data_IF_181638904850
#
_entry.id   IF_181638904850
#
_cell.length_a   1.000
_cell.length_b   1.000
_cell.length_c   1.000
_cell.angle_alpha   90.00
_cell.angle_beta   90.00
_cell.angle_gamma   90.00
#
_symmetry.space_group_name_H-M   'P 1'
#
loop_
_entity.id
_entity.type
_entity.pdbx_description
1 polymer ?
#
# COMPACT_ATOMS: atom_id res chain seq x y z
N UNK A 1 1.14 -35.50 2.11
CA UNK A 1 0.32 -34.53 1.89
C UNK A 1 0.44 -33.44 0.46
N UNK A 2 0.06 -33.67 -0.38
CA UNK A 2 0.11 -32.83 -1.39
C UNK A 2 -0.34 -31.55 -1.28
N UNK A 3 -0.40 -30.23 -0.47
CA UNK A 3 -1.07 -29.32 -0.06
C UNK A 3 -0.20 -28.35 -0.07
N UNK A 4 -0.39 -27.02 -0.94
CA UNK A 4 -0.09 -26.12 -1.44
C UNK A 4 -0.24 -25.12 -0.41
N UNK A 5 0.65 -24.12 -0.23
CA UNK A 5 0.75 -22.84 0.90
C UNK A 5 0.90 -21.70 0.18
N UNK A 6 -0.24 -21.43 0.65
CA UNK A 6 -0.84 -19.66 -0.33
C UNK A 6 -0.70 -18.94 1.38
N UNK A 7 0.50 -17.60 0.97
CA UNK A 7 0.62 -16.63 2.48
C UNK A 7 -0.65 -15.06 2.52
N UNK A 8 -0.94 -15.09 3.05
CA UNK A 8 -1.61 -13.58 3.09
C UNK A 8 -0.11 -12.27 2.96
N UNK A 9 -0.13 -11.81 2.14
CA UNK A 9 1.00 -10.59 1.58
C UNK A 9 0.24 -9.29 1.80
N UNK A 10 0.41 -8.84 3.16
CA UNK A 10 -0.38 -7.37 3.09
C UNK A 10 0.76 -6.61 3.39
N UNK A 11 0.64 -5.62 2.31
CA UNK A 11 1.57 -4.62 1.97
C UNK A 11 1.24 -3.16 1.67
N UNK A 12 -0.20 -2.63 1.67
CA UNK A 12 -0.48 -1.55 1.66
C UNK A 12 -0.07 -1.06 2.96
N UNK A 13 -0.03 -1.05 3.81
CA UNK A 13 0.19 -0.99 5.52
C UNK A 13 0.73 -2.03 6.25
N UNK A 14 1.30 -1.46 7.36
CA UNK A 14 1.97 -2.31 8.34
C UNK A 14 0.75 -2.09 9.55
N UNK A 15 1.19 -2.89 10.80
CA UNK A 15 0.71 -2.57 11.98
C UNK A 15 1.19 -1.01 12.88
N UNK A 16 1.17 -0.10 13.42
CA UNK A 16 1.28 0.61 14.33
C UNK A 16 2.38 0.56 15.20
N UNK A 17 1.82 -0.79 16.01
CA UNK A 17 3.69 -1.59 16.38
C UNK A 17 4.37 -2.12 15.55
N UNK A 18 4.58 -1.86 14.28
CA UNK A 18 5.67 -2.76 13.67
C UNK A 18 6.51 -1.62 14.23
N UNK A 19 7.98 -2.06 14.28
CA UNK A 19 8.91 -1.56 14.28
C UNK A 19 9.78 -0.31 13.42
N UNK A 20 9.18 -0.72 11.91
CA UNK A 20 9.68 0.82 11.03
C UNK A 20 8.27 2.15 11.62
N UNK A 21 7.65 1.54 11.93
CA UNK A 21 6.60 3.12 12.27
C UNK A 21 6.79 3.59 13.57
N UNK A 22 7.08 2.61 14.22
CA UNK A 22 7.34 3.21 15.92
C UNK A 22 8.65 4.03 15.76
N UNK A 23 9.47 3.68 14.99
CA UNK A 23 10.67 4.92 14.81
C UNK A 23 10.31 5.63 13.39
N UNK A 24 9.93 5.63 12.63
CA UNK A 24 9.18 6.76 12.01
C UNK A 24 8.30 7.81 12.55
N UNK A 25 7.31 7.35 13.48
CA UNK A 25 6.49 8.02 14.51
C UNK A 25 7.60 8.93 14.93
N UNK A 26 8.59 8.76 15.94
CA UNK A 26 9.49 9.70 16.61
C UNK A 26 9.81 11.02 16.36
N UNK A 27 10.36 10.64 14.89
CA UNK A 27 11.01 11.82 14.23
C UNK A 27 11.30 12.03 12.68
N UNK A 28 11.07 13.44 12.05
CA UNK A 28 11.40 13.68 10.54
C UNK A 28 12.55 13.21 10.28
N UNK A 29 13.44 13.54 10.99
CA UNK A 29 14.69 13.17 10.32
C UNK A 29 15.06 11.58 10.83
N UNK A 30 13.83 10.44 10.97
CA UNK A 30 14.29 9.19 11.48
C UNK A 30 14.40 8.04 9.89
N UNK A 31 15.63 7.67 9.79
CA UNK A 31 15.47 6.84 8.34
C UNK A 31 14.25 6.63 7.96
N UNK A 32 13.20 5.55 8.44
CA UNK A 32 11.92 5.12 7.93
C UNK A 32 10.85 6.15 8.10
N UNK A 33 11.33 7.53 8.56
CA UNK A 33 10.00 8.58 8.51
C UNK A 33 9.06 7.78 6.92
N UNK A 34 10.20 8.11 5.98
CA UNK A 34 9.68 7.89 4.56
C UNK A 34 9.27 6.70 4.02
N UNK A 35 9.12 5.83 5.00
CA UNK A 35 8.79 4.52 4.74
C UNK A 35 7.00 4.64 4.52
N UNK A 36 6.20 5.71 5.17
CA UNK A 36 4.99 6.12 5.14
C UNK A 36 4.48 7.16 4.81
N UNK A 37 3.36 7.61 4.33
CA UNK A 37 3.00 8.82 3.68
C UNK A 37 2.43 9.57 4.90
N UNK A 38 3.36 10.63 4.98
CA UNK A 38 2.82 12.10 6.10
C UNK A 38 2.50 13.20 5.04
N UNK A 39 1.56 14.17 5.91
CA UNK A 39 1.23 15.71 5.51
C UNK A 39 1.41 16.05 6.42
N UNK A 40 3.19 17.01 6.56
CA UNK A 40 3.32 17.81 7.53
C UNK A 40 1.92 19.18 8.10
N UNK A 41 2.29 19.22 9.29
CA UNK A 41 0.67 20.69 9.49
C UNK A 41 1.11 21.72 9.33
N UNK A 42 2.81 22.22 8.93
CA UNK A 42 2.69 23.31 8.51
C UNK A 42 2.06 23.91 7.16
N UNK A 43 1.91 22.72 6.90
CA UNK A 43 0.80 22.84 5.24
C UNK A 43 -0.62 23.12 5.46
N UNK A 44 -1.01 23.14 6.35
CA UNK A 44 -2.52 23.71 6.85
C UNK A 44 -3.32 21.78 7.14
N UNK A 45 -4.45 22.03 6.86
CA UNK A 45 -5.18 20.44 6.92
C UNK A 45 -4.73 19.47 6.06
N UNK A 46 -4.84 18.27 6.46
CA UNK A 46 -4.50 17.85 4.79
C UNK A 46 -5.87 17.36 4.29
N UNK A 47 -5.69 17.17 2.51
CA UNK A 47 -6.65 16.81 2.06
C UNK A 47 -7.63 15.64 1.87
N UNK A 48 -8.95 16.05 2.00
CA UNK A 48 -9.55 15.37 2.99
C UNK A 48 -10.26 13.78 2.09
N UNK A 49 -9.61 12.03 2.79
CA UNK A 49 -9.25 11.19 2.31
C UNK A 49 -10.35 10.16 3.76
N UNK A 50 -10.95 9.53 3.00
CA UNK A 50 -12.17 8.63 3.73
C UNK A 50 -10.98 7.17 4.23
N UNK A 51 -11.37 6.86 5.23
CA UNK A 51 -10.82 5.76 5.64
C UNK A 51 -12.12 4.80 5.19
N UNK A 52 -11.59 3.06 5.50
CA UNK A 52 -12.79 1.82 5.11
C UNK A 52 -13.13 1.47 6.30
N UNK A 53 -12.47 2.30 7.55
CA UNK A 53 -12.89 1.40 8.69
C UNK A 53 -13.29 2.53 9.77
N UNK A 54 -13.04 4.04 9.46
CA UNK A 54 -13.51 4.89 10.78
C UNK A 54 -14.55 5.27 10.28
N UNK A 55 -15.18 5.86 10.97
CA UNK A 55 -16.60 5.98 10.85
C UNK A 55 -16.69 7.45 11.41
N UNK A 56 -15.81 8.22 11.57
CA UNK A 56 -15.29 9.49 11.53
C UNK A 56 -14.91 10.18 10.05
N UNK A 57 -14.74 8.47 9.29
CA UNK A 57 -14.59 9.08 7.70
C UNK A 57 -13.00 9.26 7.66
N UNK A 58 -11.97 10.55 8.53
CA UNK A 58 -10.90 10.79 8.20
C UNK A 58 -10.00 9.75 8.25
N UNK A 59 -9.05 9.62 6.94
CA UNK A 59 -8.01 8.63 6.69
C UNK A 59 -6.52 9.16 7.60
N UNK A 60 -6.71 10.57 8.34
CA UNK A 60 -5.11 11.29 8.55
C UNK A 60 -5.57 11.32 10.24
N UNK A 61 -3.97 10.97 10.84
CA UNK A 61 -4.05 11.33 12.04
C UNK A 61 -3.08 11.78 12.29
N UNK A 62 -2.93 12.48 13.40
CA UNK A 62 -2.26 13.61 13.60
C UNK A 62 -1.06 12.96 14.79
N UNK A 63 0.46 13.00 14.39
CA UNK A 63 1.28 12.93 15.26
C UNK A 63 2.27 14.03 15.85
N UNK A 64 2.04 14.02 16.97
CA UNK A 64 2.59 15.04 17.64
C UNK A 64 4.18 15.66 17.89
N UNK A 65 5.01 14.18 17.78
CA UNK A 65 6.51 14.59 17.65
C UNK A 65 7.02 14.74 15.99
N UNK A 66 6.36 14.02 15.11
CA UNK A 66 6.74 14.98 13.96
C UNK A 66 5.82 15.99 13.04
N UNK A 67 4.90 16.77 14.42
CA UNK A 67 4.33 17.31 14.27
C UNK A 67 4.02 17.05 12.36
N UNK A 68 3.28 16.21 12.34
CA UNK A 68 2.63 15.33 10.75
C UNK A 68 1.33 14.74 11.01
N UNK A 69 0.35 14.39 10.01
CA UNK A 69 -0.31 13.63 10.04
C UNK A 69 -0.20 12.50 9.16
N UNK A 70 -0.34 11.40 9.59
CA UNK A 70 -0.14 10.13 8.94
C UNK A 70 -1.37 9.34 8.06
N UNK A 71 -0.74 9.13 6.78
CA UNK A 71 -2.38 8.26 6.18
C UNK A 71 -2.70 6.78 6.55
N UNK A 72 -4.10 6.64 6.74
CA UNK A 72 -4.30 5.47 7.26
C UNK A 72 -5.62 4.89 6.33
N UNK A 73 -6.05 4.40 4.99
CA UNK A 73 -6.57 4.43 4.17
C UNK A 73 -7.76 3.04 5.20
N UNK A 74 -7.57 2.53 6.21
CA UNK A 74 -7.87 1.43 7.12
C UNK A 74 -8.02 1.80 7.94
N UNK A 75 -7.25 1.05 9.33
CA UNK A 75 -7.28 1.54 10.72
C UNK A 75 -6.64 2.81 10.63
N UNK A 76 -6.30 3.78 12.01
CA UNK A 76 -5.81 4.48 12.51
C UNK A 76 -4.65 3.57 13.00
N UNK A 77 -4.54 2.10 13.26
CA UNK A 77 -3.32 1.49 13.39
C UNK A 77 -2.59 0.35 12.37
N UNK A 78 -2.94 1.21 11.20
CA UNK A 78 -2.83 0.46 10.12
C UNK A 78 -2.17 1.59 9.18
N UNK A 79 -1.40 2.10 9.28
CA UNK A 79 -0.64 3.33 8.72
C UNK A 79 -0.03 2.85 7.04
N UNK A 80 -0.86 3.61 6.19
CA UNK A 80 0.39 2.99 4.57
C UNK A 80 1.42 3.41 4.47
N UNK A 81 2.02 2.31 3.97
CA UNK A 81 2.99 2.32 3.78
C UNK A 81 3.40 3.49 1.89
N UNK A 82 4.58 3.69 1.96
CA UNK A 82 4.47 4.50 0.98
C UNK A 82 5.93 4.14 -0.36
N UNK A 83 5.11 3.52 -1.00
CA UNK A 83 5.42 3.10 -1.93
C UNK A 83 6.18 3.95 -3.07
N UNK A 84 6.36 4.85 -3.21
CA UNK A 84 6.89 5.76 -4.07
C UNK A 84 8.76 5.47 -3.61
N UNK A 85 8.41 5.14 -2.33
CA UNK A 85 9.87 5.24 -1.72
C UNK A 85 10.53 3.34 -2.21
N UNK A 86 11.66 3.59 -3.25
CA UNK A 86 12.16 2.10 -3.46
C UNK A 86 12.63 1.35 -2.47
N UNK A 87 13.26 1.92 -1.05
CA UNK A 87 13.85 1.60 -0.25
C UNK A 87 12.44 0.92 0.41
N UNK A 88 11.41 0.58 0.53
CA UNK A 88 10.29 0.16 1.07
C UNK A 88 9.76 -1.22 0.00
N UNK A 89 10.22 -0.78 -1.41
CA UNK A 89 9.72 -1.79 -2.20
C UNK A 89 10.83 -3.00 -2.04
N UNK A 90 11.67 -2.69 -2.25
CA UNK A 90 13.48 -3.88 -1.48
C UNK A 90 12.97 -4.68 -1.11
N UNK A 91 12.36 -3.99 0.47
CA UNK A 91 11.96 -4.32 1.62
C UNK A 91 10.83 -5.53 1.56
N UNK A 92 9.96 -4.97 0.85
CA UNK A 92 8.52 -5.85 0.15
C UNK A 92 9.26 -6.93 -0.21
N UNK A 93 10.27 -6.82 -1.31
CA UNK A 93 10.51 -7.97 -2.07
C UNK A 93 11.33 -8.73 -2.09
N UNK A 94 12.63 -8.52 -0.96
CA UNK A 94 13.08 -9.36 -0.02
C UNK A 94 12.38 -10.52 0.95
N UNK A 95 11.21 -10.14 1.69
CA UNK A 95 10.66 -10.01 2.47
C UNK A 95 9.79 -11.41 1.78
N UNK A 96 9.23 -11.07 0.37
CA UNK A 96 8.15 -12.08 -0.48
C UNK A 96 9.55 -13.32 -0.34
N UNK A 97 10.94 -12.97 -1.19
CA UNK A 97 11.73 -13.95 -1.65
C UNK A 97 12.16 -14.75 -0.47
N UNK A 98 12.15 -14.27 0.59
CA UNK A 98 12.45 -14.70 2.05
C UNK A 98 11.26 -15.97 2.24
N UNK A 99 10.13 -15.65 1.92
CA UNK A 99 8.94 -16.55 2.40
C UNK A 99 9.12 -17.63 1.15
N UNK A 100 9.27 -17.15 0.02
CA UNK A 100 9.38 -18.32 -1.36
C UNK A 100 10.59 -19.25 -1.49
N UNK A 101 12.00 -18.97 -0.81
CA UNK A 101 12.92 -19.80 -0.55
C UNK A 101 12.77 -20.58 0.82
N UNK A 102 11.81 -20.63 1.50
CA UNK A 102 11.35 -21.46 2.83
C UNK A 102 10.25 -22.29 2.00
N UNK A 103 9.84 -22.19 0.80
CA UNK A 103 9.07 -23.67 0.09
C UNK A 103 7.29 -22.92 -0.22
N UNK A 104 6.85 -21.61 0.46
CA UNK A 104 5.24 -21.00 -0.28
C UNK A 104 5.42 -21.65 -1.87
N UNK A 105 3.95 -21.85 -1.83
CA UNK A 105 3.45 -21.71 -3.15
C UNK A 105 2.94 -20.47 -3.74
N UNK A 106 2.84 -19.81 -3.10
CA UNK A 106 2.14 -18.28 -3.79
C UNK A 106 1.73 -17.10 -2.46
N UNK A 107 0.95 -16.15 -2.96
CA UNK A 107 0.24 -15.02 -2.14
C UNK A 107 -0.69 -14.94 -2.26
N UNK A 108 -1.70 -14.82 -1.99
CA UNK A 108 -2.64 -13.81 -1.25
C UNK A 108 -2.64 -12.67 -1.06
N UNK A 109 -2.88 -11.36 -1.91
CA UNK A 109 -2.19 -10.02 -1.74
C UNK A 109 -3.17 -9.24 -1.34
N UNK A 110 -2.96 -8.77 -0.22
CA UNK A 110 -4.26 -7.92 0.25
C UNK A 110 -4.23 -6.40 0.02
N UNK A 111 -5.54 -6.16 -0.53
CA UNK A 111 -5.60 -4.37 -0.72
C UNK A 111 -5.07 -4.33 -1.88
N UNK A 112 -4.26 -4.62 -2.97
CA UNK A 112 -3.01 -4.64 -3.31
C UNK A 112 -3.10 -3.46 -4.81
N UNK A 113 -4.71 -3.35 -5.49
CA UNK A 113 -5.38 -2.24 -5.91
C UNK A 113 -4.59 -0.66 -4.89
N UNK A 114 -4.46 -0.40 -3.97
CA UNK A 114 -4.40 0.38 -2.77
C UNK A 114 -2.83 1.18 -2.94
N UNK A 115 -2.17 0.32 -2.63
CA UNK A 115 -0.73 0.26 -2.98
C UNK A 115 -0.42 1.68 -3.13
N UNK A 116 -0.40 2.40 -4.57
CA UNK A 116 -0.03 3.23 -5.35
C UNK A 116 -1.03 4.61 -4.52
N UNK A 117 -0.39 5.62 -4.33
CA UNK A 117 -0.79 6.56 -3.80
C UNK A 117 -0.21 8.41 -4.37
N UNK A 118 -1.10 9.33 -4.68
CA UNK A 118 -0.15 10.07 -5.19
C UNK A 118 0.18 10.93 -4.32
N UNK A 119 1.33 11.57 -3.98
CA UNK A 119 1.71 12.04 -2.88
C UNK A 119 2.19 13.56 -2.82
N UNK A 120 1.30 14.25 -3.84
CA UNK A 120 0.71 15.34 -3.45
C UNK A 120 -0.86 15.52 -3.33
N UNK A 121 -1.17 14.71 -3.08
CA UNK A 121 -2.64 14.11 -2.12
C UNK A 121 -3.59 15.29 -3.08
N UNK A 122 -3.81 15.04 -4.84
CA UNK A 122 -4.31 16.40 -5.06
C UNK A 122 -6.20 16.08 -4.37
N UNK A 123 -6.86 16.73 -4.55
CA UNK A 123 -8.71 17.02 -4.44
C UNK A 123 -9.10 16.17 -5.20
N UNK A 124 -9.92 15.04 -4.66
CA UNK A 124 -10.79 14.35 -5.06
C UNK A 124 -11.90 14.83 -5.93
N UNK A 125 -12.05 14.52 -7.30
CA UNK A 125 -12.93 15.32 -7.99
C UNK A 125 -14.18 14.56 -7.55
N UNK A 126 -15.32 14.97 -7.28
CA UNK A 126 -16.78 13.80 -6.53
C UNK A 126 -17.56 14.05 -7.90
N UNK A 127 -17.39 14.70 -9.14
CA UNK A 127 -17.51 14.39 -10.20
C UNK A 127 -17.55 13.38 -10.69
N UNK A 128 -16.15 13.47 -11.13
CA UNK A 128 -15.16 12.17 -11.47
C UNK A 128 -15.41 10.78 -10.95
N UNK A 129 -15.48 10.55 -9.74
CA UNK A 129 -15.20 9.70 -8.59
C UNK A 129 -16.25 9.74 -7.66
N UNK A 130 -17.97 9.61 -7.88
CA UNK A 130 -18.66 9.74 -6.71
C UNK A 130 -18.39 8.68 -5.47
N UNK A 131 -18.16 7.45 -6.04
CA UNK A 131 -17.34 6.46 -4.73
C UNK A 131 -15.87 7.08 -4.66
N UNK A 132 -15.85 7.65 -3.39
CA UNK A 132 -14.23 8.36 -3.07
C UNK A 132 -12.91 6.73 -3.36
N UNK A 133 -13.19 6.10 -3.12
CA UNK A 133 -12.62 4.54 -2.88
C UNK A 133 -11.80 4.17 -4.24
N UNK A 134 -13.49 4.35 -5.31
CA UNK A 134 -12.51 4.21 -6.28
C UNK A 134 -11.50 4.77 -6.85
N UNK A 135 -11.28 6.21 -6.82
CA UNK A 135 -9.70 7.29 -6.58
C UNK A 135 -9.12 6.62 -6.35
N UNK A 136 -8.87 5.64 -4.97
CA UNK A 136 -7.52 5.49 -4.55
C UNK A 136 -6.80 3.43 -4.99
N UNK A 137 -7.95 3.24 -5.95
CA UNK A 137 -7.87 2.14 -7.06
C UNK A 137 -7.65 2.57 -8.23
N UNK A 138 -7.00 3.51 -8.73
CA UNK A 138 -6.92 4.83 -10.28
C UNK A 138 -5.55 5.23 -10.36
N UNK A 139 -4.73 5.22 -9.50
CA UNK A 139 -3.34 5.67 -8.93
C UNK A 139 -2.28 5.09 -10.28
N UNK A 140 -2.36 5.95 -11.35
CA UNK A 140 -1.46 5.36 -12.69
C UNK A 140 0.05 4.65 -12.66
N UNK A 141 0.47 4.55 -11.60
CA UNK A 141 1.98 4.24 -11.14
C UNK A 141 1.38 2.82 -10.28
N UNK A 142 0.18 2.53 -10.25
CA UNK A 142 -0.15 1.55 -9.24
C UNK A 142 0.80 -0.06 -10.18
N UNK A 143 0.42 -0.05 -11.54
CA UNK A 143 1.35 -0.65 -12.49
C UNK A 143 2.76 -1.20 -12.71
N UNK A 144 3.30 0.34 -12.58
CA UNK A 144 4.55 0.10 -12.31
C UNK A 144 4.44 -0.63 -11.62
N UNK A 145 4.70 -0.14 -10.18
CA UNK A 145 5.00 -1.15 -9.22
C UNK A 145 4.46 -2.51 -9.42
N UNK A 146 3.55 -3.25 -9.68
CA UNK A 146 2.96 -4.50 -9.96
C UNK A 146 4.06 -5.00 -11.39
N UNK A 147 4.59 -4.51 -12.18
CA UNK A 147 5.53 -4.64 -13.14
C UNK A 147 6.84 -5.13 -12.25
N UNK A 148 7.05 -4.25 -11.53
CA UNK A 148 8.54 -4.28 -10.79
C UNK A 148 8.07 -5.43 -10.05
N UNK A 149 7.14 -5.48 -9.10
CA UNK A 149 7.22 -6.88 -8.30
C UNK A 149 7.23 -8.32 -9.21
N UNK A 150 6.57 -8.55 -10.07
CA UNK A 150 6.50 -9.08 -10.82
C UNK A 150 8.04 -10.02 -11.52
N UNK A 151 8.56 -8.41 -12.13
CA UNK A 151 9.62 -9.18 -12.89
C UNK A 151 11.05 -8.85 -11.49
N UNK A 152 10.84 -8.83 -10.20
CA UNK A 152 11.73 -9.05 -9.56
C UNK A 152 11.56 -10.12 -8.50
N UNK A 153 10.42 -10.56 -8.81
CA UNK A 153 9.87 -11.56 -7.75
C UNK A 153 9.27 -12.93 -8.32
N UNK A 154 8.04 -12.76 -8.66
CA UNK A 154 6.83 -13.70 -9.20
C UNK A 154 7.55 -14.39 -10.25
N UNK A 155 8.03 -13.60 -11.14
CA UNK A 155 8.45 -14.33 -12.20
C UNK A 155 9.72 -15.34 -12.36
N UNK A 156 9.97 -15.30 -10.58
CA UNK A 156 11.18 -16.41 -10.26
C UNK A 156 11.12 -17.08 -10.20
N UNK A 157 9.96 -17.53 -9.51
CA UNK A 157 9.07 -18.61 -8.71
C UNK A 157 8.33 -19.38 -9.49
N UNK A 158 7.90 -20.59 -9.44
CA UNK A 158 6.41 -20.82 -9.53
C UNK A 158 5.96 -21.41 -8.83
N UNK A 159 5.04 -20.43 -9.28
CA UNK A 159 4.17 -19.71 -8.43
C UNK A 159 2.87 -19.56 -8.10
N UNK A 160 2.11 -19.74 -7.34
CA UNK A 160 0.41 -18.96 -7.44
C UNK A 160 0.16 -16.77 -7.11
N UNK A 161 -0.46 -16.00 -7.88
CA UNK A 161 -0.44 -15.09 -6.91
C UNK A 161 -2.01 -14.69 -7.22
N UNK A 162 -2.62 -14.27 -5.90
CA UNK A 162 -3.99 -13.80 -6.06
C UNK A 162 -4.26 -12.59 -5.63
N UNK A 163 -4.97 -11.72 -6.32
CA UNK A 163 -4.76 -10.08 -5.71
C UNK A 163 -6.21 -9.66 -5.59
N UNK A 164 -6.15 -9.16 -3.82
CA UNK A 164 -7.77 -8.29 -3.59
C UNK A 164 -7.70 -7.31 -4.30
N UNK A 165 -8.70 -7.00 -5.36
CA UNK A 165 -8.47 -5.59 -6.23
C UNK A 165 -9.88 -4.69 -5.46
N UNK A 166 -9.57 -4.01 -4.63
CA UNK A 166 -10.45 -2.96 -3.99
C UNK A 166 -10.98 -2.08 -5.13
N UNK A 167 -12.18 -1.98 -5.53
CA UNK A 167 -12.72 -0.69 -6.76
C UNK A 167 -12.22 -1.60 -7.74
N UNK A 168 -11.59 -2.49 -8.38
CA UNK A 168 -11.25 -2.71 -9.44
C UNK A 168 -12.39 -3.43 -10.67
N UNK A 169 -12.46 -2.90 -11.76
CA UNK A 169 -14.05 -3.02 -12.63
C UNK A 169 -13.61 -4.06 -13.13
N UNK A 170 -14.37 -5.05 -14.04
CA UNK A 170 -14.56 -6.25 -15.04
C UNK A 170 -13.57 -5.66 -15.76
N UNK A 171 -13.51 -4.04 -16.56
CA UNK A 171 -12.87 -3.65 -17.62
C UNK A 171 -10.91 -3.78 -17.28
N UNK A 172 -11.20 -3.54 -16.13
CA UNK A 172 -9.82 -2.82 -15.53
C UNK A 172 -8.69 -4.63 -14.81
N UNK A 173 -10.05 -5.41 -15.24
CA UNK A 173 -8.69 -7.51 -14.44
C UNK A 173 -7.73 -7.34 -15.97
N UNK A 174 -8.32 -7.00 -17.15
CA UNK A 174 -6.71 -7.29 -18.05
C UNK A 174 -5.33 -6.84 -17.65
N UNK A 175 -5.47 -5.69 -16.86
CA UNK A 175 -4.69 -4.69 -16.87
C UNK A 175 -3.15 -5.37 -15.43
N UNK A 176 -4.44 -6.42 -14.49
CA UNK A 176 -3.77 -7.16 -13.60
C UNK A 176 -3.06 -8.52 -13.44
N UNK A 177 -4.09 -9.47 -14.95
CA UNK A 177 -3.76 -10.42 -15.22
C UNK A 177 -3.02 -10.89 -16.37
N UNK A 178 -2.65 -9.66 -17.54
CA UNK A 178 -1.80 -9.86 -18.36
C UNK A 178 -0.16 -10.50 -18.92
N UNK A 179 -0.19 -11.69 -19.04
CA UNK A 179 1.41 -12.09 -18.88
C UNK A 179 1.99 -10.96 -20.11
N UNK A 180 1.65 -10.63 -20.35
CA UNK A 180 2.67 -9.38 -21.38
C UNK A 180 2.78 -8.21 -21.25
N UNK A 181 2.29 -7.89 -19.84
CA UNK A 181 2.10 -6.64 -19.13
C UNK A 181 3.18 -6.56 -18.32
#
# INVERSE_FOLDING_TARGET
>A
REMRLVLDLVVNHTSDEHPWFEEARKSRHNPYYNYYHWWPAEKGEPPLRLSYFDEEGNAWTYNKPTDSYYLHYFSRKQPDLNWENPEIRQEIFDMMRFWFDKGIDGFRMDSISLIAKDPSFPLIDSKKYPDIFSFYAKEPRLHLYLHEMNRQVLSKYDCMSVGEGSAVMVDDVAKFVDPAR
#
